data_IF_248527816632
#
_entry.id   IF_248527816632
#
_cell.length_a   1.000
_cell.length_b   1.000
_cell.length_c   1.000
_cell.angle_alpha   90.00
_cell.angle_beta   90.00
_cell.angle_gamma   90.00
#
_symmetry.space_group_name_H-M   'P 1'
#
loop_
_entity.id
_entity.type
_entity.pdbx_description
1 polymer ?
#
# COMPACT_ATOMS: atom_id res chain seq x y z
N UNK A 1 -2.42 10.02 -6.14
CA UNK A 1 -3.32 9.47 -6.39
C UNK A 1 -4.02 9.66 -5.01
N UNK A 2 -5.71 9.62 -4.52
CA UNK A 2 -6.41 9.80 -3.31
C UNK A 2 -5.94 8.94 -2.50
N UNK A 3 -5.56 9.04 -0.94
CA UNK A 3 -5.67 8.65 0.23
C UNK A 3 -6.10 7.28 -0.05
N UNK A 4 -7.54 7.41 0.07
CA UNK A 4 -8.45 6.20 0.29
C UNK A 4 -7.98 5.21 -0.77
N UNK A 5 -7.91 5.13 -2.18
CA UNK A 5 -7.60 4.74 -3.30
C UNK A 5 -6.18 3.74 -2.82
N UNK A 6 -4.64 4.90 -2.21
CA UNK A 6 -3.53 4.12 -2.38
C UNK A 6 -3.89 2.93 -1.23
N UNK A 7 -4.74 3.56 0.27
CA UNK A 7 -4.72 2.40 1.08
C UNK A 7 -5.28 0.90 1.09
N UNK A 8 -6.87 1.70 -0.06
CA UNK A 8 -7.35 0.49 -0.58
C UNK A 8 -6.58 -0.58 -1.40
N UNK A 9 -5.88 -0.19 -2.14
CA UNK A 9 -5.07 -0.69 -2.86
C UNK A 9 -3.92 -1.24 -2.67
N UNK A 10 -3.34 -0.99 -1.69
CA UNK A 10 -2.47 -1.27 -0.58
C UNK A 10 -2.94 -2.40 0.70
N UNK A 11 -4.27 -2.34 0.90
CA UNK A 11 -5.06 -3.33 1.79
C UNK A 11 -4.84 -4.57 0.55
N UNK A 12 -5.89 -4.96 -0.44
CA UNK A 12 -6.23 -5.56 -1.14
C UNK A 12 -4.96 -6.27 -1.78
N UNK A 13 -3.81 -5.50 -2.11
CA UNK A 13 -2.32 -6.29 -2.00
C UNK A 13 -2.22 -7.17 -0.82
N UNK A 14 -1.67 -6.03 -0.02
CA UNK A 14 -1.70 -7.31 1.03
C UNK A 14 -2.43 -8.22 1.03
N UNK A 15 -3.69 -8.58 1.31
CA UNK A 15 -4.20 -9.82 1.56
C UNK A 15 -4.15 -10.55 0.39
N UNK A 16 -3.60 -10.39 -0.83
CA UNK A 16 -3.41 -10.96 -1.87
C UNK A 16 -2.11 -11.68 -2.08
N UNK A 17 -0.91 -11.03 -1.11
CA UNK A 17 0.14 -11.58 -1.12
C UNK A 17 0.09 -12.88 0.31
N UNK A 18 -1.09 -12.59 1.20
CA UNK A 18 -1.62 -13.88 1.61
C UNK A 18 -2.11 -15.16 1.35
N UNK A 19 -3.02 -14.78 0.31
CA UNK A 19 -3.53 -15.73 -0.50
C UNK A 19 -2.33 -16.26 -0.85
N UNK A 20 -1.42 -15.47 -2.13
CA UNK A 20 -0.66 -16.45 -2.93
C UNK A 20 0.72 -17.44 -2.07
N UNK A 21 0.84 -17.02 -0.58
CA UNK A 21 1.36 -17.26 0.35
C UNK A 21 1.13 -18.77 1.04
N UNK A 22 -0.38 -18.48 1.28
CA UNK A 22 -1.05 -19.92 1.53
C UNK A 22 -0.99 -21.16 0.20
N UNK A 23 -1.37 -20.17 -1.00
CA UNK A 23 -1.44 -20.37 -2.03
C UNK A 23 -0.24 -21.91 -2.74
N UNK A 24 1.30 -21.11 -2.21
CA UNK A 24 2.74 -21.69 -2.12
C UNK A 24 2.73 -22.70 -1.37
N UNK A 25 1.89 -22.73 0.21
CA UNK A 25 2.30 -23.97 1.24
C UNK A 25 1.17 -24.95 0.99
N UNK A 26 0.87 -24.78 0.29
CA UNK A 26 -0.44 -25.67 -0.49
C UNK A 26 -1.57 -26.08 1.13
N UNK A 27 -1.69 -24.86 1.77
CA UNK A 27 -2.53 -24.45 2.92
C UNK A 27 -4.00 -24.22 2.64
N UNK A 28 -5.23 -24.42 3.69
CA UNK A 28 -6.06 -23.69 3.58
C UNK A 28 -6.32 -22.28 3.26
N UNK A 29 -6.94 -21.75 2.48
CA UNK A 29 -7.02 -20.12 2.12
C UNK A 29 -7.56 -19.43 3.45
N UNK A 30 -8.42 -20.39 4.46
CA UNK A 30 -9.52 -19.55 5.32
C UNK A 30 -9.36 -20.60 6.50
N UNK A 31 -8.41 -20.65 6.66
CA UNK A 31 -7.37 -21.78 8.23
C UNK A 31 -7.29 -20.70 8.84
N UNK A 32 -6.44 -19.62 8.65
CA UNK A 32 -5.84 -18.64 8.91
C UNK A 32 -6.30 -16.90 8.78
N UNK A 33 -7.66 -16.45 9.32
CA UNK A 33 -7.88 -15.19 9.31
C UNK A 33 -7.85 -14.29 9.96
N UNK A 34 -6.52 -15.12 11.08
CA UNK A 34 -5.75 -13.58 11.83
C UNK A 34 -4.62 -13.48 10.96
N UNK A 35 -4.26 -14.35 10.08
CA UNK A 35 -3.03 -13.60 9.19
C UNK A 35 -3.94 -12.91 8.00
N UNK A 36 -5.05 -13.03 8.20
CA UNK A 36 -5.43 -12.31 6.48
C UNK A 36 -5.81 -11.18 7.36
N UNK A 37 -5.85 -10.34 8.36
CA UNK A 37 -6.35 -9.23 9.17
C UNK A 37 -4.78 -8.40 9.10
N UNK A 38 -4.06 -9.63 9.54
CA UNK A 38 -2.48 -9.08 10.46
C UNK A 38 -1.68 -8.46 8.63
N UNK A 39 -2.32 -9.01 7.48
CA UNK A 39 -1.17 -8.74 5.87
C UNK A 39 -2.28 -7.52 5.99
N UNK A 40 -3.91 -7.70 5.87
CA UNK A 40 -4.33 -6.15 5.21
C UNK A 40 -4.47 -5.03 5.91
N UNK A 41 -3.75 -4.97 7.41
CA UNK A 41 -3.58 -4.02 8.51
C UNK A 41 -1.93 -3.52 7.90
N UNK A 42 -1.06 -4.21 7.89
CA UNK A 42 0.25 -4.10 7.09
C UNK A 42 0.18 -3.51 5.42
N UNK A 43 -1.21 -3.95 5.17
CA UNK A 43 -1.12 -3.05 3.39
C UNK A 43 -1.19 -2.00 3.38
N UNK A 44 -3.06 -1.88 4.02
CA UNK A 44 -3.22 -0.11 4.45
C UNK A 44 -1.88 0.72 5.35
N UNK A 45 -1.05 0.46 6.10
CA UNK A 45 -0.33 1.02 6.74
C UNK A 45 0.90 1.34 5.74
N UNK A 46 1.67 0.70 4.75
CA UNK A 46 2.20 1.12 4.06
C UNK A 46 1.29 1.85 3.05
N UNK A 47 0.08 1.57 2.30
CA UNK A 47 -0.19 2.66 1.53
C UNK A 47 -0.56 3.63 2.04
N UNK A 48 -1.24 3.84 3.37
CA UNK A 48 -0.63 5.18 4.21
C UNK A 48 0.34 5.85 4.06
N UNK A 49 1.26 5.16 4.29
CA UNK A 49 2.96 5.85 4.34
C UNK A 49 3.46 6.45 3.13
N UNK A 50 3.29 5.25 1.86
CA UNK A 50 3.46 5.61 0.43
C UNK A 50 2.82 7.22 -0.21
N UNK A 51 1.38 7.33 0.22
CA UNK A 51 0.88 8.04 -0.46
C UNK A 51 1.30 9.53 0.78
N UNK A 52 2.19 9.30 1.89
CA UNK A 52 2.52 11.03 2.42
C UNK A 52 3.77 10.93 1.51
N UNK A 53 4.59 9.84 1.44
CA UNK A 53 5.77 10.21 0.42
C UNK A 53 5.42 10.42 -1.01
N UNK A 54 4.67 10.17 -1.49
CA UNK A 54 3.92 10.65 -3.05
C UNK A 54 3.22 12.32 -2.69
N UNK A 55 2.77 12.48 -2.14
CA UNK A 55 2.85 14.15 -1.62
C UNK A 55 3.91 14.77 -1.64
N UNK A 56 4.77 14.30 -0.63
CA UNK A 56 6.21 15.31 -0.30
C UNK A 56 6.91 15.16 -1.77
N UNK A 57 7.31 14.32 -2.77
CA UNK A 57 7.96 14.19 -3.89
C UNK A 57 6.96 14.96 -4.18
N UNK A 58 5.81 15.35 -4.49
CA UNK A 58 5.31 16.16 -5.41
C UNK A 58 5.14 17.89 -5.40
N UNK A 59 5.24 18.46 -3.92
CA UNK A 59 5.39 19.40 -3.36
C UNK A 59 6.99 20.05 -3.76
N UNK A 60 7.93 18.57 -3.74
CA UNK A 60 9.54 18.81 -4.23
C UNK A 60 9.78 19.43 -5.30
N UNK A 61 9.14 18.20 -5.87
CA UNK A 61 9.01 18.65 -7.91
C UNK A 61 8.62 19.77 -8.54
N UNK A 62 7.59 20.41 -7.82
CA UNK A 62 6.54 21.65 -8.12
C UNK A 62 7.38 22.42 -7.89
N UNK A 63 8.29 23.25 -6.51
CA UNK A 63 9.21 24.51 -5.79
C UNK A 63 10.08 23.79 -7.03
N UNK A 64 11.18 22.86 -7.48
CA UNK A 64 11.77 22.95 -8.20
C UNK A 64 11.65 23.25 -9.91
N UNK A 65 10.34 23.31 -10.36
CA UNK A 65 9.78 23.59 -11.97
C UNK A 65 9.81 25.33 -10.84
N UNK A 66 9.08 25.41 -10.01
CA UNK A 66 9.05 26.93 -10.13
C UNK A 66 10.23 27.80 -9.72
N UNK A 67 11.20 27.06 -9.23
CA UNK A 67 12.43 27.85 -8.96
C UNK A 67 13.16 27.94 -10.37
N UNK A 68 13.04 27.00 -11.86
CA UNK A 68 13.48 26.86 -13.08
C UNK A 68 13.18 28.01 -13.60
N UNK A 69 11.92 28.60 -13.68
CA UNK A 69 11.38 29.35 -14.46
C UNK A 69 11.46 30.74 -13.85
N UNK A 70 12.31 31.24 -13.13
CA UNK A 70 12.80 32.33 -11.97
C UNK A 70 14.07 32.57 -13.01
#
# INVERSE_FOLDING_TARGET
MSLFSNIVGFTIFGLSIRFLQHGIQKRSQFKDIKGHIGYALAGAIVGYWLHQVEQKQYTAIKQKNISKDK
#
